data_IF_478461275263
#
_entry.id   IF_478461275263
#
_cell.length_a   1.000
_cell.length_b   1.000
_cell.length_c   1.000
_cell.angle_alpha   90.00
_cell.angle_beta   90.00
_cell.angle_gamma   90.00
#
_symmetry.space_group_name_H-M   'P 1'
#
loop_
_entity.id
_entity.type
_entity.pdbx_description
1 polymer ?
#
# COMPACT_ATOMS: atom_id res chain seq x y z
N UNK A 1 -1.68 -15.29 19.51
CA UNK A 1 -3.15 -14.26 19.36
C UNK A 1 -2.02 -13.37 19.95
N UNK A 2 -1.40 -13.01 18.51
CA UNK A 2 -0.78 -11.39 18.82
C UNK A 2 -2.13 -10.53 18.49
N UNK A 3 -1.98 -9.12 19.13
CA UNK A 3 -2.68 -7.96 18.61
C UNK A 3 -1.95 -7.23 17.32
N UNK A 4 -2.86 -7.60 16.40
CA UNK A 4 -2.05 -6.66 14.88
C UNK A 4 -2.16 -5.15 15.19
N UNK A 5 -0.71 -4.50 15.41
CA UNK A 5 -0.80 -3.31 16.03
C UNK A 5 -0.61 -2.37 14.86
N UNK A 6 -1.61 -2.12 13.65
CA UNK A 6 -1.81 -1.62 12.19
C UNK A 6 -0.80 -0.31 13.03
N UNK A 7 0.34 0.14 11.81
CA UNK A 7 0.66 1.32 12.34
C UNK A 7 -0.12 2.05 11.53
N UNK A 8 -0.28 3.47 12.76
CA UNK A 8 -1.14 4.43 12.73
C UNK A 8 0.09 5.61 12.30
N UNK A 9 0.35 6.09 10.66
CA UNK A 9 0.66 6.75 10.50
C UNK A 9 0.08 7.39 9.29
N UNK A 10 0.60 8.88 8.28
CA UNK A 10 0.11 9.35 7.18
C UNK A 10 0.50 8.55 6.07
N UNK A 11 -0.16 8.02 5.35
CA UNK A 11 -0.30 7.01 4.28
C UNK A 11 -0.13 7.90 2.81
N UNK A 12 0.65 7.67 1.45
CA UNK A 12 -0.16 7.75 0.40
C UNK A 12 -0.27 6.22 -0.54
N UNK A 13 -1.18 5.85 -1.18
CA UNK A 13 -1.78 4.61 -1.78
C UNK A 13 -1.29 5.28 -3.41
N UNK A 14 -0.46 4.55 -3.86
CA UNK A 14 -0.08 4.51 -5.69
C UNK A 14 -0.63 3.09 -6.04
N UNK A 15 -1.84 2.98 -7.12
CA UNK A 15 -1.93 2.36 -8.13
C UNK A 15 -1.03 2.32 -9.29
N UNK A 16 -0.13 1.26 -9.47
CA UNK A 16 0.94 1.25 -10.01
C UNK A 16 0.65 -0.22 -11.22
N UNK A 17 1.34 0.23 -12.58
CA UNK A 17 1.58 -0.57 -13.85
C UNK A 17 3.14 -1.20 -12.98
N UNK A 18 2.91 -2.69 -12.74
CA UNK A 18 4.42 -3.24 -12.78
C UNK A 18 5.44 -3.74 -13.74
N UNK A 19 5.06 -2.94 -15.34
CA UNK A 19 5.63 -3.33 -15.57
C UNK A 19 6.78 -2.07 -16.19
N UNK A 20 6.47 -0.76 -15.46
CA UNK A 20 7.06 0.24 -15.83
C UNK A 20 8.41 0.28 -15.31
N UNK A 21 9.22 1.49 -15.73
CA UNK A 21 11.15 1.41 -15.74
C UNK A 21 11.22 1.55 -14.32
N UNK A 22 10.19 2.22 -13.39
CA UNK A 22 10.34 3.07 -11.83
C UNK A 22 8.66 3.14 -11.86
N UNK A 23 8.96 3.88 -10.29
CA UNK A 23 7.60 4.08 -9.71
C UNK A 23 6.90 5.40 -10.03
N UNK A 24 7.87 6.44 -10.72
CA UNK A 24 7.70 7.51 -11.46
C UNK A 24 6.20 6.92 -12.46
N UNK A 25 6.90 6.42 -13.28
CA UNK A 25 6.73 5.97 -14.72
C UNK A 25 5.40 4.98 -14.35
N UNK A 26 5.32 4.30 -13.06
CA UNK A 26 4.44 3.64 -13.17
C UNK A 26 3.19 4.00 -12.53
N UNK A 27 2.86 5.04 -12.02
CA UNK A 27 2.16 5.49 -11.59
C UNK A 27 0.70 5.42 -12.52
N UNK A 28 -0.43 5.04 -12.13
CA UNK A 28 -1.64 5.26 -12.56
C UNK A 28 -2.86 5.70 -12.13
N UNK A 29 -2.77 5.61 -10.81
CA UNK A 29 -4.06 6.70 -9.99
C UNK A 29 -3.69 6.70 -8.78
N UNK A 30 -3.84 7.59 -8.07
CA UNK A 30 -3.66 7.39 -6.61
C UNK A 30 -5.39 6.46 -5.54
N UNK A 31 -5.02 5.69 -5.22
CA UNK A 31 -5.62 5.16 -3.83
C UNK A 31 -6.21 5.97 -2.73
N UNK A 32 -7.22 5.33 -1.83
CA UNK A 32 -7.60 5.03 -0.45
C UNK A 32 -7.59 3.96 0.40
N UNK A 33 -6.67 4.18 1.01
CA UNK A 33 -6.89 2.56 2.06
C UNK A 33 -8.18 2.52 2.91
N UNK A 34 -8.95 2.16 2.36
CA UNK A 34 -10.49 2.26 3.38
C UNK A 34 -10.48 0.71 4.00
N UNK A 35 -9.89 -0.12 4.39
CA UNK A 35 -9.38 -1.47 5.59
C UNK A 35 -8.25 -2.10 5.15
N UNK A 36 -8.28 -3.00 5.98
CA UNK A 36 -6.43 -3.86 5.79
C UNK A 36 -6.25 -3.96 4.39
N UNK A 37 -7.05 -4.98 3.44
CA UNK A 37 -6.52 -5.21 2.43
C UNK A 37 -7.51 -4.55 1.20
N UNK A 38 -7.96 -3.61 1.54
CA UNK A 38 -8.99 -2.85 0.40
C UNK A 38 -8.55 -1.38 0.01
N UNK A 39 -8.23 -0.94 -0.89
CA UNK A 39 -8.17 0.30 -1.70
C UNK A 39 -8.82 0.35 -2.37
N UNK A 40 -9.78 1.69 -2.33
CA UNK A 40 -10.83 2.39 -2.61
C UNK A 40 -9.86 3.34 -3.86
N UNK A 41 -9.75 3.42 -5.27
CA UNK A 41 -9.73 4.29 -6.31
C UNK A 41 -10.97 4.74 -7.19
N UNK A 42 -10.96 6.08 -6.36
CA UNK A 42 -12.56 7.22 -6.98
C UNK A 42 -11.44 7.20 -8.67
N UNK A 43 -12.81 7.66 -9.48
CA UNK A 43 -12.49 8.32 -10.80
C UNK A 43 -11.41 7.40 -11.58
N UNK A 44 -11.65 6.29 -11.68
CA UNK A 44 -10.37 5.41 -12.13
C UNK A 44 -10.20 5.63 -13.31
N UNK A 45 -8.96 5.71 -13.92
CA UNK A 45 -8.45 5.53 -15.16
C UNK A 45 -9.18 4.83 -16.09
N UNK A 46 -9.19 4.66 -17.64
CA UNK A 46 -9.14 3.37 -18.28
C UNK A 46 -8.24 2.58 -18.00
N UNK A 47 -7.43 2.67 -18.21
CA UNK A 47 -6.05 1.78 -18.01
C UNK A 47 -6.04 0.49 -16.81
N UNK A 48 -6.95 0.75 -15.63
CA UNK A 48 -6.92 0.10 -14.37
C UNK A 48 -8.31 -0.60 -15.01
N UNK A 49 -9.24 -0.54 -16.07
CA UNK A 49 -9.54 -1.71 -16.27
C UNK A 49 -9.46 -2.77 -17.60
N UNK A 50 -7.79 -2.71 -17.96
CA UNK A 50 -7.44 -3.83 -19.03
C UNK A 50 -7.36 -4.57 -17.92
N UNK A 51 -7.92 -5.71 -18.45
CA UNK A 51 -7.53 -7.54 -17.81
C UNK A 51 -6.09 -7.99 -17.97
N UNK A 52 -5.41 -7.16 -18.82
CA UNK A 52 -3.81 -7.69 -19.06
C UNK A 52 -3.22 -7.04 -18.69
N UNK A 53 -3.33 -5.46 -18.06
CA UNK A 53 -2.05 -4.92 -16.91
C UNK A 53 -2.16 -5.59 -16.09
N UNK A 54 -0.78 -5.38 -15.39
CA UNK A 54 -0.14 -6.07 -14.30
C UNK A 54 -0.32 -4.69 -13.42
N UNK A 55 -1.08 -5.26 -12.48
CA UNK A 55 -1.05 -4.06 -11.39
C UNK A 55 -0.90 -4.30 -10.00
N UNK A 56 -0.12 -3.57 -9.69
CA UNK A 56 -0.22 -3.41 -7.85
C UNK A 56 -0.18 -2.01 -7.43
N UNK A 57 -0.30 -2.63 -6.07
CA UNK A 57 -0.53 -0.82 -5.05
C UNK A 57 0.85 -0.88 -4.30
N UNK A 58 1.13 0.46 -3.86
CA UNK A 58 2.44 0.71 -3.47
C UNK A 58 1.63 1.58 -1.77
N UNK A 59 2.30 1.18 -1.11
CA UNK A 59 1.29 2.07 0.34
C UNK A 59 2.63 2.45 1.04
N UNK A 60 3.08 3.57 1.29
CA UNK A 60 4.03 4.59 1.70
C UNK A 60 3.64 5.59 2.62
N UNK A 61 4.17 5.79 4.02
CA UNK A 61 4.25 6.88 4.69
C UNK A 61 4.42 8.46 3.56
N UNK A 62 3.92 9.08 4.32
CA UNK A 62 3.93 10.52 3.52
C UNK A 62 5.46 11.22 4.12
N UNK A 63 6.33 10.83 5.13
CA UNK A 63 7.56 10.98 6.09
C UNK A 63 8.41 9.82 5.74
N UNK A 64 9.01 10.06 4.59
CA UNK A 64 10.21 9.22 3.82
C UNK A 64 10.67 8.72 4.83
N UNK A 65 11.49 9.93 5.89
CA UNK A 65 12.14 9.84 6.81
C UNK A 65 12.07 8.98 7.72
N UNK A 66 10.81 8.51 8.52
CA UNK A 66 10.20 7.66 9.29
C UNK A 66 10.80 6.25 9.33
N UNK A 67 11.67 5.50 8.69
CA UNK A 67 11.91 4.29 8.16
C UNK A 67 10.70 3.47 8.28
N UNK A 68 9.66 3.88 8.17
CA UNK A 68 8.65 2.96 8.22
C UNK A 68 8.50 2.51 6.93
N UNK A 69 8.02 1.03 6.80
CA UNK A 69 7.87 0.26 5.64
C UNK A 69 7.17 0.62 4.51
N UNK A 70 7.52 0.70 3.03
CA UNK A 70 6.94 1.24 1.72
C UNK A 70 6.35 -0.62 1.59
N UNK A 71 5.26 -0.44 1.15
CA UNK A 71 4.35 -1.72 1.24
C UNK A 71 4.02 -2.05 -0.81
N UNK A 72 4.28 -3.46 -0.93
CA UNK A 72 4.18 -3.31 -2.39
C UNK A 72 3.08 -4.50 -2.27
N UNK A 73 1.94 -4.44 -2.81
CA UNK A 73 0.53 -5.59 -2.91
C UNK A 73 0.22 -6.16 -4.05
N UNK A 74 0.50 -7.08 -4.52
CA UNK A 74 -0.07 -7.61 -5.67
C UNK A 74 -1.99 -7.27 -5.43
N UNK A 75 -2.68 -7.03 -5.87
CA UNK A 75 -3.99 -6.87 -6.54
C UNK A 75 -4.49 -8.26 -6.82
N UNK A 76 -5.19 -8.77 -6.18
CA UNK A 76 -6.01 -9.96 -6.54
C UNK A 76 -7.22 -10.22 -6.85
N UNK A 77 -7.90 -9.42 -6.66
CA UNK A 77 -9.39 -8.91 -7.66
C UNK A 77 -9.82 -7.68 -7.34
N UNK A 78 -10.38 -6.60 -8.45
CA UNK A 78 -10.88 -5.62 -8.57
C UNK A 78 -12.44 -6.18 -8.63
N UNK A 79 -13.10 -5.01 -7.95
CA UNK A 79 -14.37 -4.78 -7.94
C UNK A 79 -15.07 -3.20 -8.63
N UNK A 80 -15.66 -3.39 -9.27
CA UNK A 80 -16.26 -2.37 -10.73
C UNK A 80 -17.43 -1.09 -9.51
N UNK A 81 -17.64 -0.27 -9.42
CA UNK A 81 -19.02 0.31 -8.56
C UNK A 81 -18.79 1.84 -10.08
N UNK A 82 -20.11 1.37 -10.52
CA UNK A 82 -20.28 2.39 -11.58
C UNK A 82 -22.31 2.22 -11.36
N UNK A 83 -22.19 3.52 -11.90
CA UNK A 83 -24.33 3.53 -12.29
C UNK A 83 -24.33 2.97 -13.38
N UNK A 84 -25.15 1.94 -13.92
CA UNK A 84 -25.64 1.65 -15.25
C UNK A 84 -24.19 1.18 -15.88
N UNK A 85 -24.49 1.64 -17.23
CA UNK A 85 -23.55 0.98 -18.10
C UNK A 85 -22.23 2.76 -17.89
N UNK A 86 -22.57 3.43 -17.03
CA UNK A 86 -21.86 4.74 -17.04
C UNK A 86 -20.03 4.09 -16.89
N UNK A 87 -19.11 4.90 -17.02
CA UNK A 87 -17.89 4.80 -16.57
C UNK A 87 -17.73 4.70 -14.65
N UNK A 88 -16.81 3.39 -14.18
CA UNK A 88 -16.85 3.65 -13.10
C UNK A 88 -16.45 4.93 -12.50
N UNK A 89 -17.43 4.97 -10.98
CA UNK A 89 -16.88 6.19 -10.33
C UNK A 89 -16.24 5.26 -9.28
N UNK A 90 -16.03 4.27 -9.32
CA UNK A 90 -14.81 3.60 -8.34
C UNK A 90 -14.04 2.09 -8.83
N UNK A 91 -12.89 2.07 -8.35
CA UNK A 91 -12.67 0.90 -8.47
C UNK A 91 -12.41 0.42 -7.01
N UNK A 92 -12.41 -0.76 -6.32
CA UNK A 92 -11.67 -1.48 -4.80
C UNK A 92 -11.07 -2.86 -5.74
N UNK A 93 -9.72 -2.43 -5.19
CA UNK A 93 -8.30 -3.46 -5.42
C UNK A 93 -8.71 -3.90 -3.81
N UNK A 94 -8.67 -5.56 -4.18
CA UNK A 94 -8.49 -6.10 -3.03
C UNK A 94 -7.05 -7.20 -3.25
N UNK A 95 -6.00 -6.60 -1.88
CA UNK A 95 -4.85 -6.66 -1.61
C UNK A 95 -4.28 -8.33 -1.55
N UNK A 96 -3.57 -8.53 -2.28
CA UNK A 96 -3.05 -9.82 -1.91
C UNK A 96 -2.76 -10.43 -0.41
N UNK A 97 -2.07 -9.54 0.10
CA UNK A 97 -1.64 -9.46 1.89
C UNK A 97 -2.47 -8.31 2.39
N UNK A 98 -3.19 -8.44 4.01
CA UNK A 98 -3.38 -6.96 4.31
C UNK A 98 -2.30 -6.12 4.68
N UNK A 99 -2.32 -4.74 4.38
CA UNK A 99 -1.41 -3.59 5.18
C UNK A 99 -1.11 -4.00 6.18
N UNK A 100 0.38 -3.41 6.35
CA UNK A 100 0.52 -2.98 8.26
C UNK A 100 -0.22 -1.62 8.71
N UNK A 101 -0.82 -1.13 7.53
CA UNK A 101 -1.55 0.28 8.15
C UNK A 101 -2.85 0.41 8.36
N UNK A 102 -3.07 1.30 8.96
CA UNK A 102 -4.23 1.81 9.22
C UNK A 102 -5.09 2.26 8.24
N UNK A 103 -6.57 2.01 8.02
CA UNK A 103 -7.12 2.85 7.07
C UNK A 103 -6.85 4.35 7.19
N UNK A 104 -7.36 4.99 6.20
CA UNK A 104 -7.23 6.06 6.09
C UNK A 104 -8.62 6.87 5.84
N UNK A 105 -9.69 6.12 5.93
CA UNK A 105 -11.46 6.41 5.54
C UNK A 105 -11.92 7.04 7.17
N UNK A 106 -12.14 7.87 7.52
CA UNK A 106 -12.56 8.06 8.44
C UNK A 106 -14.20 8.11 8.70
N UNK A 107 -15.16 8.47 9.60
CA UNK A 107 -16.46 8.06 8.85
C UNK A 107 -17.18 8.64 8.36
N UNK A 108 -18.05 7.73 7.46
CA UNK A 108 -18.79 8.01 6.32
C UNK A 108 -20.23 8.38 6.61
N UNK A 109 -20.86 9.62 6.11
CA UNK A 109 -22.29 9.43 5.99
C UNK A 109 -22.72 8.95 4.25
N UNK A 110 -23.28 8.02 4.26
CA UNK A 110 -23.86 7.46 3.23
C UNK A 110 -24.86 8.46 1.94
N UNK A 111 -25.88 9.25 2.77
CA UNK A 111 -26.48 9.73 2.36
C UNK A 111 -26.09 11.41 2.00
N UNK A 112 -24.95 11.90 2.74
CA UNK A 112 -24.23 12.95 2.35
C UNK A 112 -23.40 12.70 1.11
N UNK A 113 -22.87 11.27 1.09
CA UNK A 113 -21.54 11.33 0.37
C UNK A 113 -22.74 11.13 -0.97
N UNK A 114 -23.98 10.41 -1.21
CA UNK A 114 -24.60 10.52 -2.47
C UNK A 114 -24.85 11.83 -3.18
N UNK A 115 -25.42 13.15 -2.04
CA UNK A 115 -25.55 14.33 -2.02
C UNK A 115 -24.21 15.11 -2.56
N UNK A 116 -23.03 14.66 -1.79
CA UNK A 116 -21.90 15.01 -2.00
C UNK A 116 -21.25 14.74 -4.18
N UNK A 117 -21.33 13.62 -3.93
CA UNK A 117 -21.41 12.96 -5.42
C UNK A 117 -22.23 13.70 -6.64
N UNK A 118 -23.32 14.27 -6.45
CA UNK A 118 -23.94 14.94 -7.16
C UNK A 118 -24.02 15.97 -7.29
N UNK A 119 -23.47 16.60 -6.48
CA UNK A 119 -22.95 18.21 -6.32
C UNK A 119 -21.83 18.57 -7.15
N UNK A 120 -21.19 17.10 -7.35
CA UNK A 120 -19.67 17.25 -7.50
C UNK A 120 -19.95 16.60 -9.39
N UNK A 121 -20.73 16.81 -9.37
CA UNK A 121 -21.08 15.80 -11.23
C UNK A 121 -20.40 14.75 -11.62
N UNK A 122 -20.17 13.62 -10.29
CA UNK A 122 -19.95 12.13 -10.03
C UNK A 122 -18.57 12.60 -9.46
N UNK A 123 -17.71 13.48 -9.30
CA UNK A 123 -16.38 13.52 -8.73
C UNK A 123 -16.37 12.76 -7.83
N UNK A 124 -15.87 11.30 -7.18
CA UNK A 124 -16.13 11.02 -5.49
C UNK A 124 -15.05 11.42 -5.28
N UNK A 125 -13.91 11.82 -5.85
CA UNK A 125 -12.80 12.30 -4.91
C UNK A 125 -13.13 13.68 -4.31
N UNK A 126 -14.12 14.66 -4.90
CA UNK A 126 -14.11 15.99 -4.67
C UNK A 126 -15.01 15.36 -3.49
N UNK A 127 -16.13 14.42 -3.30
CA UNK A 127 -17.37 14.04 -2.69
C UNK A 127 -16.83 13.86 -1.23
N UNK A 128 -15.38 13.19 -1.46
CA UNK A 128 -14.70 12.24 -0.23
C UNK A 128 -13.89 13.21 0.59
N UNK A 129 -13.57 14.55 -0.41
CA UNK A 129 -12.93 15.19 0.16
C UNK A 129 -13.55 16.41 1.13
N UNK A 130 -15.01 16.90 0.43
CA UNK A 130 -15.94 17.66 0.92
C UNK A 130 -16.41 17.19 2.68
N UNK A 131 -16.20 15.92 2.53
CA UNK A 131 -16.70 15.18 3.98
C UNK A 131 -15.80 15.01 4.71
N UNK A 132 -14.96 15.58 4.15
CA UNK A 132 -13.27 14.86 5.24
C UNK A 132 -13.46 13.70 5.44
N UNK A 133 -13.66 12.67 4.97
CA UNK A 133 -13.08 11.53 4.56
C UNK A 133 -11.68 11.33 4.83
N UNK A 134 -11.32 12.24 3.96
CA UNK A 134 -9.82 11.15 3.52
C UNK A 134 -9.26 12.71 4.21
N UNK A 135 -8.20 12.69 4.18
CA UNK A 135 -7.16 14.08 4.53
C UNK A 135 -6.89 14.62 2.98
N UNK A 136 -7.14 16.05 3.21
CA UNK A 136 -7.11 16.60 1.96
C UNK A 136 -6.06 16.86 0.92
N UNK A 137 -4.84 16.33 1.26
CA UNK A 137 -3.28 15.56 0.68
C UNK A 137 -3.25 14.85 -0.01
N UNK A 138 -3.88 13.43 1.05
CA UNK A 138 -4.41 12.05 0.43
C UNK A 138 -4.05 11.95 -1.21
N UNK A 139 -4.70 12.93 -2.07
CA UNK A 139 -4.14 12.57 -3.27
C UNK A 139 -3.04 13.11 -4.20
N UNK A 140 -2.31 13.85 -3.14
CA UNK A 140 -0.93 14.34 -3.21
C UNK A 140 0.37 13.26 -3.69
N UNK A 141 0.22 12.77 -5.25
CA UNK A 141 1.48 11.96 -5.42
C UNK A 141 1.60 12.52 -6.35
N UNK A 142 3.56 12.67 -6.77
CA UNK A 142 4.38 13.50 -7.58
C UNK A 142 5.31 12.70 -7.81
N UNK A 143 6.16 12.50 -9.19
CA UNK A 143 7.19 11.92 -9.61
C UNK A 143 7.82 11.95 -8.93
N UNK A 144 8.44 13.01 -8.43
CA UNK A 144 9.49 12.88 -7.17
C UNK A 144 9.48 12.41 -6.26
N UNK A 145 8.49 12.47 -5.38
CA UNK A 145 8.09 11.55 -4.08
C UNK A 145 8.21 10.24 -4.71
N UNK A 146 7.53 9.77 -5.95
CA UNK A 146 7.65 8.24 -6.50
C UNK A 146 9.18 7.97 -6.33
N UNK A 147 9.80 8.45 -7.10
CA UNK A 147 11.21 8.16 -7.12
C UNK A 147 11.96 7.88 -6.10
N UNK A 148 11.88 8.77 -5.03
CA UNK A 148 12.48 8.51 -3.30
C UNK A 148 11.47 7.48 -3.33
N UNK A 149 9.88 7.03 -3.73
CA UNK A 149 9.22 5.95 -2.51
C UNK A 149 10.16 4.30 -3.47
N UNK A 150 10.71 4.22 -4.84
CA UNK A 150 11.50 3.38 -5.44
C UNK A 150 12.81 3.33 -4.78
N UNK A 151 13.62 4.22 -4.40
CA UNK A 151 14.93 4.36 -3.88
C UNK A 151 15.05 3.33 -2.29
N UNK A 152 13.55 4.12 -1.22
CA UNK A 152 13.19 3.76 -0.25
C UNK A 152 13.19 1.95 -0.31
N UNK A 153 12.26 1.79 -0.80
CA UNK A 153 11.43 0.32 -0.99
C UNK A 153 13.03 -0.58 -1.34
N UNK A 154 13.66 -0.09 -2.38
CA UNK A 154 14.84 -0.83 -2.77
C UNK A 154 15.79 -1.10 -1.16
N UNK A 155 16.00 -0.07 -1.15
CA UNK A 155 17.37 -0.24 0.29
C UNK A 155 16.40 -1.04 1.66
N UNK A 156 14.92 -0.88 1.55
CA UNK A 156 14.31 -1.95 2.59
C UNK A 156 14.32 -3.45 2.02
N UNK A 157 13.98 -3.35 0.68
CA UNK A 157 14.18 -5.18 0.38
C UNK A 157 15.86 -5.85 -0.08
N UNK A 158 16.62 -4.53 -0.29
CA UNK A 158 17.95 -5.17 -0.02
C UNK A 158 18.04 -5.85 1.17
N UNK A 159 18.55 -7.42 1.14
CA UNK A 159 18.95 -7.99 1.84
C UNK A 159 19.81 -7.26 2.80
N UNK A 160 19.32 -7.22 4.69
CA UNK A 160 20.58 -6.68 5.45
C UNK A 160 21.23 -7.88 5.36
N UNK A 161 22.53 -8.25 4.62
CA UNK A 161 23.19 -8.70 4.73
C UNK A 161 24.15 -8.63 6.22
N UNK A 162 23.33 -9.08 7.76
CA UNK A 162 24.15 -9.37 8.46
C UNK A 162 25.97 -9.71 8.06
N UNK A 163 26.79 -9.23 7.66
CA UNK A 163 28.46 -10.00 7.53
C UNK A 163 28.10 -10.39 8.55
N UNK A 164 27.53 -11.63 9.04
CA UNK A 164 27.55 -12.45 10.00
C UNK A 164 29.41 -12.78 10.07
N UNK A 165 30.26 -12.11 10.57
CA UNK A 165 31.87 -12.28 10.58
C UNK A 165 31.62 -13.08 11.69
N UNK A 166 32.35 -14.49 11.43
CA UNK A 166 32.99 -15.98 12.93
C UNK A 166 34.47 -15.52 12.78
N UNK A 167 34.63 -15.77 13.94
CA UNK A 167 36.31 -16.00 14.13
C UNK A 167 36.75 -17.76 14.10
N UNK A 168 35.80 -18.18 13.81
CA UNK A 168 35.71 -19.41 13.62
C UNK A 168 34.68 -20.35 13.50
N UNK A 169 34.64 -21.45 12.92
CA UNK A 169 34.01 -22.60 12.43
C UNK A 169 32.85 -23.17 13.04
N UNK A 170 33.34 -22.87 14.67
CA UNK A 170 32.59 -23.42 16.00
C UNK A 170 31.71 -22.46 16.06
N UNK A 171 31.82 -20.74 15.79
CA UNK A 171 30.70 -19.85 16.55
C UNK A 171 29.69 -19.57 14.87
N UNK A 172 30.31 -19.71 14.07
CA UNK A 172 29.60 -19.94 12.60
C UNK A 172 28.29 -20.67 12.62
N UNK A 173 28.88 -22.78 13.39
CA UNK A 173 27.84 -23.46 13.63
C UNK A 173 26.77 -22.84 14.77
N UNK A 174 27.08 -22.41 15.88
CA UNK A 174 26.30 -21.49 17.01
C UNK A 174 25.67 -20.24 16.44
N UNK A 175 26.05 -19.75 15.27
CA UNK A 175 25.09 -18.95 14.37
C UNK A 175 24.27 -19.34 13.79
N UNK A 176 24.39 -20.72 13.16
CA UNK A 176 23.52 -21.00 12.49
C UNK A 176 22.25 -21.36 13.66
N UNK A 177 22.78 -21.97 14.73
CA UNK A 177 21.80 -22.66 15.29
C UNK A 177 19.93 -21.54 16.04
N UNK A 178 20.78 -20.11 15.36
CA UNK A 178 19.60 -19.18 15.76
C UNK A 178 18.73 -19.20 14.68
N UNK A 179 19.08 -19.66 13.03
CA UNK A 179 18.24 -19.33 12.20
C UNK A 179 17.51 -20.86 11.65
N UNK A 180 18.06 -22.09 12.35
CA UNK A 180 18.08 -23.61 12.23
C UNK A 180 18.52 -24.05 13.35
N UNK A 181 16.60 -24.18 14.20
CA UNK A 181 17.06 -25.21 15.38
C UNK A 181 17.16 -26.56 14.99
N UNK A 182 18.39 -26.66 14.93
CA UNK A 182 18.54 -28.46 14.58
C UNK A 182 19.19 -28.43 15.71
N UNK A 183 19.55 -28.04 16.93
CA UNK A 183 20.48 -28.52 18.34
C UNK A 183 18.88 -28.69 19.43
N UNK A 184 19.06 -29.92 19.84
CA UNK A 184 18.76 -30.50 21.00
C UNK A 184 19.31 -31.25 21.84
N UNK A 185 19.54 -30.73 22.99
CA UNK A 185 18.13 -30.12 23.90
C UNK A 185 19.62 -28.34 23.64
N UNK A 186 19.20 -27.43 23.79
CA UNK A 186 19.80 -26.24 24.43
C UNK A 186 19.88 -26.28 25.95
N UNK A 187 20.65 -25.92 26.46
CA UNK A 187 21.39 -25.72 27.88
C UNK A 187 20.44 -24.53 27.73
N UNK A 188 19.84 -23.91 29.79
CA UNK A 188 19.61 -23.14 29.92
C UNK A 188 20.53 -22.07 29.39
N UNK A 189 20.52 -20.74 29.43
CA UNK A 189 21.20 -19.65 29.67
C UNK A 189 21.73 -18.70 30.68
#
# INVERSE_FOLDING_TARGET
MCVDTAIRAEIRVSVQDRRASDRAAGHLAVGVLIDGDQVLVPNPPERLLDPHADLEVVVFPVGLEERLPVEVAPVWKWRRFALTDQAPLALIASLGHASGYSSQVGRVDAAALAEGIEAAGGDLWEALRRQRVVTDDAHVVDDDLLRRVGELEQAQREPRRAEHRFDSLRELTGGFCILFCFCQPHGPR
#
